data_IF_665464058023
#
_entry.id   IF_665464058023
#
_cell.length_a   1.000
_cell.length_b   1.000
_cell.length_c   1.000
_cell.angle_alpha   90.00
_cell.angle_beta   90.00
_cell.angle_gamma   90.00
#
_symmetry.space_group_name_H-M   'P 1'
#
loop_
_entity.id
_entity.type
_entity.pdbx_description
1 polymer ?
#
# COMPACT_ATOMS: atom_id res chain seq x y z
N UNK A 1 9.13 10.21 15.96
CA UNK A 1 7.84 9.74 15.88
C UNK A 1 7.04 10.27 17.06
N UNK A 2 5.45 10.91 16.20
CA UNK A 2 4.63 11.62 17.43
C UNK A 2 3.99 10.85 18.21
N UNK A 3 3.43 11.40 19.21
CA UNK A 3 2.45 10.75 20.43
C UNK A 3 1.64 9.80 19.23
N UNK A 4 0.51 9.82 18.65
CA UNK A 4 -0.28 9.75 17.91
C UNK A 4 0.35 8.19 16.81
N UNK A 5 1.54 8.27 16.70
CA UNK A 5 2.22 7.37 15.97
C UNK A 5 2.32 6.14 16.85
N UNK A 6 2.99 6.67 17.56
CA UNK A 6 3.25 6.03 19.39
C UNK A 6 1.78 5.49 19.49
N UNK A 7 1.02 5.72 19.81
CA UNK A 7 -0.51 5.70 20.01
C UNK A 7 -0.92 3.92 19.17
N UNK A 8 -0.47 4.57 17.77
CA UNK A 8 -0.85 3.76 16.64
C UNK A 8 -0.60 2.33 16.83
N UNK A 9 1.22 2.49 16.77
CA UNK A 9 1.81 1.36 17.06
C UNK A 9 1.63 0.25 18.54
N UNK A 10 1.26 1.05 19.62
CA UNK A 10 0.84 -0.12 20.86
C UNK A 10 -0.64 -0.22 20.39
N UNK A 11 -1.32 0.22 19.73
CA UNK A 11 -2.50 -0.38 19.70
C UNK A 11 -2.91 -1.33 18.93
N UNK A 12 -2.20 -1.07 17.58
CA UNK A 12 -2.03 -2.62 16.51
C UNK A 12 -0.88 -3.53 17.65
N UNK A 13 -0.40 -3.25 18.27
CA UNK A 13 0.91 -4.24 18.79
C UNK A 13 -0.21 -4.86 19.72
N UNK A 14 -0.84 -4.23 20.62
CA UNK A 14 -1.79 -4.89 21.49
C UNK A 14 -2.74 -5.58 21.26
N UNK A 15 -3.45 -5.50 19.48
CA UNK A 15 -4.15 -6.14 18.48
C UNK A 15 -3.52 -7.14 18.55
N UNK A 16 -2.08 -7.41 17.95
CA UNK A 16 -1.83 -8.74 17.83
C UNK A 16 -1.42 -9.69 18.84
N UNK A 17 -0.79 -9.29 20.21
CA UNK A 17 -0.50 -9.53 21.12
C UNK A 17 -2.15 -10.69 21.95
N UNK A 18 -3.31 -9.75 21.21
CA UNK A 18 -4.77 -10.96 21.56
C UNK A 18 -4.86 -12.15 20.56
N UNK A 19 -4.17 -11.80 19.05
CA UNK A 19 -4.22 -12.36 18.03
C UNK A 19 -3.09 -13.45 18.00
N UNK A 20 -2.28 -13.69 18.73
CA UNK A 20 -1.01 -14.65 18.76
C UNK A 20 -1.49 -15.80 19.46
N UNK A 21 -2.96 -15.21 20.47
CA UNK A 21 -3.88 -16.28 20.71
C UNK A 21 -4.49 -16.80 20.09
N UNK A 22 -4.83 -16.34 18.91
CA UNK A 22 -5.57 -17.10 17.96
C UNK A 22 -5.07 -17.59 16.94
N UNK A 23 -3.68 -17.37 16.88
CA UNK A 23 -3.41 -17.61 15.54
C UNK A 23 -2.90 -19.45 14.94
N UNK A 24 -3.37 -20.33 16.05
CA UNK A 24 -3.59 -21.56 16.00
C UNK A 24 -4.59 -22.06 14.70
N UNK A 25 -5.64 -20.82 14.92
CA UNK A 25 -6.97 -20.90 14.29
C UNK A 25 -6.87 -19.85 12.47
N UNK A 26 -5.65 -19.27 12.90
CA UNK A 26 -5.35 -18.85 11.72
C UNK A 26 -4.98 -19.35 10.23
N UNK A 27 -3.38 -20.32 10.52
CA UNK A 27 -2.62 -21.12 9.91
C UNK A 27 -3.78 -22.51 9.70
N UNK A 28 -4.19 -22.76 10.21
CA UNK A 28 -5.04 -23.96 9.77
C UNK A 28 -6.48 -23.43 9.09
N UNK A 29 -6.65 -22.00 9.18
CA UNK A 29 -7.86 -21.46 7.92
C UNK A 29 -7.03 -21.43 6.35
N UNK A 30 -5.50 -20.71 6.53
CA UNK A 30 -4.75 -20.64 5.53
C UNK A 30 -4.75 -22.23 4.90
N UNK A 31 -4.08 -23.46 5.32
CA UNK A 31 -4.04 -24.41 4.89
C UNK A 31 -5.08 -25.05 4.26
N UNK A 32 -6.51 -24.91 4.79
CA UNK A 32 -7.89 -25.02 3.83
C UNK A 32 -8.25 -24.27 2.48
N UNK A 33 -7.46 -22.67 2.92
CA UNK A 33 -8.11 -21.95 1.72
C UNK A 33 -6.65 -22.50 0.51
N UNK A 34 -5.89 -22.57 1.08
CA UNK A 34 -4.54 -22.81 -0.11
C UNK A 34 -5.27 -24.37 -0.63
N UNK A 35 -5.95 -25.31 -0.05
CA UNK A 35 -6.08 -26.37 -0.45
C UNK A 35 -7.30 -26.54 -1.74
N UNK A 36 -8.38 -25.55 -1.52
CA UNK A 36 -10.27 -25.45 -1.87
C UNK A 36 -9.95 -24.72 -3.39
N UNK A 37 -9.40 -24.04 -3.12
CA UNK A 37 -8.75 -22.76 -5.00
C UNK A 37 -8.37 -24.12 -5.76
N UNK A 38 -8.59 -23.78 -6.90
CA UNK A 38 -7.91 -24.05 -7.78
C UNK A 38 -7.37 -23.42 -8.33
N UNK A 39 -5.90 -23.17 -8.86
CA UNK A 39 -4.69 -22.37 -9.07
C UNK A 39 -5.44 -21.26 -9.69
N UNK A 40 -6.11 -20.36 -9.52
CA UNK A 40 -6.15 -19.14 -10.20
C UNK A 40 -4.91 -18.57 -10.86
N UNK A 41 -5.26 -18.16 -12.25
CA UNK A 41 -4.29 -17.66 -12.23
C UNK A 41 -2.97 -16.90 -11.37
N UNK A 42 -1.65 -17.15 -11.37
CA UNK A 42 -1.12 -16.98 -10.93
C UNK A 42 -0.19 -15.44 -10.91
N UNK A 43 -1.28 -14.63 -11.43
CA UNK A 43 -1.13 -12.71 -11.56
C UNK A 43 -1.41 -12.59 -10.19
N UNK A 44 -0.43 -12.12 -9.31
CA UNK A 44 -0.44 -11.34 -7.98
C UNK A 44 -1.03 -9.94 -8.11
N UNK A 45 -1.45 -9.90 -9.63
CA UNK A 45 -2.64 -8.38 -10.51
C UNK A 45 -3.59 -8.45 -11.03
N UNK A 46 -4.90 -9.06 -10.03
CA UNK A 46 -5.93 -9.62 -10.85
C UNK A 46 -6.74 -8.45 -11.69
N UNK A 47 -7.33 -8.85 -12.33
CA UNK A 47 -8.30 -7.63 -12.96
C UNK A 47 -9.20 -7.16 -12.30
N UNK A 48 -9.62 -7.91 -10.99
CA UNK A 48 -10.80 -7.05 -9.89
C UNK A 48 -9.81 -6.39 -9.17
N UNK A 49 -9.22 -6.69 -8.75
CA UNK A 49 -7.73 -5.75 -7.85
C UNK A 49 -7.73 -4.24 -8.58
N UNK A 50 -7.14 -4.92 -9.79
CA UNK A 50 -6.31 -3.34 -10.78
C UNK A 50 -7.68 -2.79 -11.16
N UNK A 51 -8.99 -2.77 -11.25
CA UNK A 51 -9.85 -2.38 -11.27
C UNK A 51 -10.45 -1.79 -10.31
N UNK A 52 -10.30 -2.52 -9.38
CA UNK A 52 -10.53 -1.37 -7.98
C UNK A 52 -9.68 -0.09 -7.31
N UNK A 53 -8.72 -0.52 -7.56
CA UNK A 53 -7.28 0.61 -7.44
C UNK A 53 -7.86 1.65 -8.38
N UNK A 54 -7.77 1.26 -9.87
CA UNK A 54 -7.79 2.20 -10.76
C UNK A 54 -9.15 3.22 -10.72
N UNK A 55 -10.49 2.20 -9.78
CA UNK A 55 -11.82 3.53 -9.81
C UNK A 55 -11.79 4.44 -8.34
N UNK A 56 -10.54 3.78 -7.76
CA UNK A 56 -10.50 4.61 -6.07
C UNK A 56 -9.08 5.64 -6.35
N UNK A 57 -8.59 5.44 -7.61
CA UNK A 57 -7.36 5.78 -7.73
C UNK A 57 -7.76 7.59 -8.81
N UNK A 58 -8.91 7.24 -9.38
CA UNK A 58 -9.60 8.49 -10.06
C UNK A 58 -10.71 9.11 -9.53
N UNK A 59 -11.18 8.72 -8.09
CA UNK A 59 -11.76 9.64 -7.21
C UNK A 59 -11.13 10.60 -6.93
N UNK A 60 -9.61 10.57 -6.70
CA UNK A 60 -8.75 11.73 -6.42
C UNK A 60 -7.97 12.33 -7.26
N UNK A 61 -7.60 11.57 -8.21
CA UNK A 61 -6.74 11.70 -9.49
C UNK A 61 -6.52 13.22 -9.86
N UNK A 62 -8.11 13.78 -10.34
CA UNK A 62 -8.17 15.47 -10.78
C UNK A 62 -7.30 16.18 -9.88
N UNK A 63 -7.16 16.06 -8.96
CA UNK A 63 -6.51 16.90 -7.39
C UNK A 63 -5.12 16.37 -6.47
N UNK A 64 -5.03 15.18 -7.33
CA UNK A 64 -3.94 14.23 -6.77
C UNK A 64 -2.24 15.36 -7.40
N UNK A 65 -1.51 15.36 -6.46
CA UNK A 65 0.09 16.12 -6.74
C UNK A 65 1.21 14.95 -6.57
N UNK A 66 0.78 13.70 -5.42
CA UNK A 66 1.82 13.65 -5.25
C UNK A 66 1.05 12.03 -5.35
N UNK A 67 1.98 10.97 -5.63
CA UNK A 67 1.79 9.58 -6.00
C UNK A 67 3.11 8.91 -5.31
N UNK A 68 2.90 8.03 -4.34
CA UNK A 68 3.76 6.52 -3.43
C UNK A 68 3.27 5.54 -3.76
N UNK A 69 4.46 4.40 -4.26
CA UNK A 69 3.92 3.16 -5.12
C UNK A 69 5.07 2.44 -3.82
N UNK A 70 4.96 1.44 -3.07
CA UNK A 70 6.07 0.31 -2.56
C UNK A 70 5.82 -1.08 -3.20
N UNK A 71 6.92 -1.57 -3.83
CA UNK A 71 7.15 -2.51 -5.01
C UNK A 71 6.46 -2.18 -6.30
N UNK A 72 7.07 -2.01 -6.62
CA UNK A 72 7.13 -1.23 -8.65
C UNK A 72 7.34 -2.40 -9.10
N UNK A 73 6.33 -2.66 -10.25
CA UNK A 73 6.12 -3.17 -11.68
C UNK A 73 6.82 -4.26 -11.43
N UNK A 74 5.89 -5.28 -10.79
CA UNK A 74 6.05 -7.13 -10.45
C UNK A 74 6.05 -7.69 -12.12
N UNK A 75 5.04 -7.34 -12.09
CA UNK A 75 4.22 -8.21 -13.78
C UNK A 75 4.44 -6.92 -14.92
N UNK A 76 5.18 -6.69 -15.16
CA UNK A 76 5.28 -6.11 -16.32
C UNK A 76 4.31 -4.53 -16.98
N UNK A 77 4.08 -5.23 -17.57
CA UNK A 77 2.98 -4.08 -18.12
C UNK A 77 1.43 -4.28 -17.94
N UNK A 78 1.24 -5.28 -17.32
CA UNK A 78 0.14 -5.67 -16.37
C UNK A 78 0.08 -5.48 -14.69
N UNK A 79 1.03 -4.78 -14.60
CA UNK A 79 1.83 -4.55 -12.66
C UNK A 79 0.24 -3.18 -12.49
N UNK A 80 0.34 -2.91 -11.39
CA UNK A 80 -0.38 -1.63 -10.82
C UNK A 80 0.33 -0.56 -10.85
N UNK A 81 1.52 -0.43 -10.96
CA UNK A 81 2.30 0.96 -11.98
C UNK A 81 2.01 1.36 -12.14
N UNK A 82 1.43 0.85 -13.65
CA UNK A 82 0.34 1.23 -15.29
C UNK A 82 -0.68 1.74 -15.19
N UNK A 83 -1.38 1.87 -13.87
CA UNK A 83 -2.81 2.28 -13.16
C UNK A 83 -2.41 3.52 -12.88
N UNK A 84 -1.29 4.36 -12.69
CA UNK A 84 -0.68 5.29 -11.68
C UNK A 84 -0.21 5.84 -12.98
N UNK A 85 0.68 5.47 -14.04
CA UNK A 85 1.57 6.24 -14.64
C UNK A 85 0.80 6.42 -15.74
N UNK A 86 -0.17 5.78 -16.32
CA UNK A 86 -1.23 5.92 -17.29
C UNK A 86 -2.40 6.83 -17.37
N UNK A 87 -2.68 7.15 -16.40
CA UNK A 87 -3.61 8.02 -15.71
C UNK A 87 -3.33 8.97 -14.69
N UNK A 88 -2.22 9.71 -14.66
CA UNK A 88 -2.17 10.61 -13.53
C UNK A 88 -1.56 11.99 -14.37
N UNK A 89 -2.39 13.10 -13.83
CA UNK A 89 -2.08 13.98 -14.65
C UNK A 89 -0.45 14.38 -14.59
N UNK A 90 -0.03 15.34 -15.47
CA UNK A 90 1.19 15.45 -16.23
C UNK A 90 1.98 16.43 -14.99
N UNK A 91 0.82 17.31 -14.63
CA UNK A 91 2.06 17.80 -12.92
C UNK A 91 1.73 16.74 -11.32
N UNK A 92 1.02 15.83 -11.44
CA UNK A 92 0.88 14.81 -10.74
C UNK A 92 2.80 14.23 -10.35
N UNK A 93 3.06 14.00 -9.60
CA UNK A 93 5.00 13.45 -9.13
C UNK A 93 4.11 12.30 -8.51
N UNK A 94 4.93 11.16 -9.18
CA UNK A 94 4.60 9.97 -9.09
C UNK A 94 6.36 9.52 -8.61
N UNK A 95 6.68 8.68 -7.31
CA UNK A 95 7.48 8.16 -6.86
C UNK A 95 7.25 6.74 -6.28
N UNK A 96 8.02 5.90 -6.97
CA UNK A 96 8.25 4.30 -7.04
C UNK A 96 9.05 3.82 -6.39
N UNK A 97 9.08 2.96 -5.17
CA UNK A 97 10.12 2.66 -4.44
C UNK A 97 10.17 0.72 -3.98
N UNK A 98 11.28 0.72 -4.81
CA UNK A 98 11.75 -0.67 -4.97
C UNK A 98 13.37 -0.96 -4.32
N UNK A 99 13.67 -2.68 -3.92
CA UNK A 99 14.75 -3.34 -3.77
C UNK A 99 15.48 -3.19 -5.26
N UNK A 100 14.41 -3.68 -6.26
CA UNK A 100 15.31 -3.63 -7.29
C UNK A 100 15.59 -2.48 -8.21
N UNK A 101 16.61 -2.37 -9.25
CA UNK A 101 16.29 -1.09 -9.84
C UNK A 101 15.18 -1.08 -11.04
N UNK A 102 14.12 0.30 -10.95
CA UNK A 102 13.47 0.56 -11.60
C UNK A 102 13.43 1.67 -12.40
N UNK A 103 14.66 2.00 -12.68
CA UNK A 103 15.20 3.19 -13.22
C UNK A 103 14.59 3.52 -15.04
N UNK A 104 14.17 2.47 -15.58
CA UNK A 104 13.77 2.28 -16.82
C UNK A 104 12.01 2.60 -16.98
N UNK A 105 11.64 2.91 -15.82
CA UNK A 105 10.27 3.94 -15.44
C UNK A 105 10.46 5.36 -15.65
N UNK A 106 11.99 5.55 -14.87
CA UNK A 106 12.23 6.91 -15.04
C UNK A 106 11.62 8.09 -16.15
N UNK A 107 11.24 9.21 -16.08
CA UNK A 107 10.87 9.94 -16.73
C UNK A 107 10.51 11.14 -15.99
N UNK A 108 11.54 12.04 -16.31
CA UNK A 108 11.48 13.14 -15.48
C UNK A 108 10.55 14.57 -16.04
N UNK A 109 10.55 14.51 -17.28
CA UNK A 109 9.67 15.54 -18.62
C UNK A 109 7.88 14.95 -18.00
N UNK A 110 7.76 13.79 -17.45
CA UNK A 110 6.37 13.51 -17.03
C UNK A 110 6.38 13.16 -15.42
N UNK A 111 7.16 13.74 -14.53
CA UNK A 111 7.22 13.76 -13.11
C UNK A 111 7.37 12.25 -12.57
N UNK A 112 7.88 10.67 -13.24
CA UNK A 112 7.87 9.81 -12.61
C UNK A 112 9.31 9.39 -12.25
N UNK A 113 9.68 9.17 -11.32
CA UNK A 113 10.94 8.72 -10.50
C UNK A 113 11.10 7.29 -10.16
N UNK A 114 11.74 7.33 -9.86
CA UNK A 114 12.06 5.43 -9.18
C UNK A 114 13.23 5.33 -7.78
N UNK A 115 13.43 4.83 -6.84
CA UNK A 115 14.18 5.15 -5.74
C UNK A 115 14.58 3.48 -5.40
N UNK A 116 15.67 3.41 -6.14
CA UNK A 116 16.12 1.90 -5.52
C UNK A 116 16.73 1.73 -4.73
N UNK A 117 16.12 1.48 -3.18
CA UNK A 117 16.09 1.56 -1.87
C UNK A 117 15.21 0.05 -0.98
N UNK A 118 15.29 -0.11 0.22
CA UNK A 118 14.61 -0.05 0.55
C UNK A 118 13.23 0.02 1.16
N UNK A 119 12.18 -0.17 1.38
CA UNK A 119 10.82 0.81 2.57
C UNK A 119 11.70 0.62 3.60
N UNK A 120 12.22 0.07 4.07
CA UNK A 120 12.47 0.67 5.95
C UNK A 120 13.28 1.69 5.86
N UNK A 121 14.22 2.66 4.86
CA UNK A 121 14.85 3.42 5.15
C UNK A 121 14.06 4.56 4.96
N UNK A 122 12.83 4.90 5.18
CA UNK A 122 11.89 5.92 5.26
C UNK A 122 12.21 7.40 5.31
N UNK A 123 13.27 7.62 6.07
CA UNK A 123 13.71 9.14 6.29
C UNK A 123 14.75 9.18 4.90
N UNK A 124 15.58 8.23 4.25
CA UNK A 124 16.18 8.59 3.27
C UNK A 124 15.43 8.74 2.05
N UNK A 125 14.48 7.77 1.70
CA UNK A 125 12.95 7.76 0.92
C UNK A 125 12.46 8.87 1.12
N UNK A 126 11.93 9.58 2.16
CA UNK A 126 11.33 11.05 2.23
C UNK A 126 12.28 11.75 2.13
N UNK A 127 13.55 12.22 2.15
CA UNK A 127 14.71 13.11 1.40
C UNK A 127 14.51 13.21 -0.07
N UNK A 128 14.44 11.92 -0.32
CA UNK A 128 14.62 12.08 -1.97
C UNK A 128 13.60 12.35 -2.49
N UNK A 129 12.25 11.85 -2.26
CA UNK A 129 11.04 12.35 -2.87
C UNK A 129 10.98 13.74 -2.55
N UNK A 130 11.64 14.20 -1.42
CA UNK A 130 11.43 15.86 -1.13
C UNK A 130 12.21 16.42 -2.30
N UNK A 131 13.35 16.00 -2.71
CA UNK A 131 13.81 16.60 -4.05
C UNK A 131 13.53 16.35 -5.57
N UNK A 132 12.79 15.22 -5.30
CA UNK A 132 11.75 15.07 -6.83
C UNK A 132 10.67 16.19 -7.04
N UNK A 133 10.00 16.93 -5.22
CA UNK A 133 9.01 17.97 -5.58
C UNK A 133 7.77 17.30 -4.43
N UNK A 134 7.91 15.79 -4.12
CA UNK A 134 6.72 15.81 -2.93
C UNK A 134 6.95 16.32 -1.76
N UNK A 135 6.24 17.31 -1.22
CA UNK A 135 5.72 17.47 -0.08
C UNK A 135 4.62 17.05 0.49
N UNK A 136 3.46 16.42 -0.11
CA UNK A 136 2.18 15.91 0.03
C UNK A 136 2.13 14.52 -1.07
N UNK A 137 1.56 13.62 -0.23
CA UNK A 137 1.22 12.39 -1.28
C UNK A 137 -0.74 12.33 -0.74
N UNK A 138 -1.10 12.36 -2.16
CA UNK A 138 -2.31 11.71 -2.04
C UNK A 138 -3.07 10.94 -2.37
N UNK A 139 -1.46 9.88 -3.02
CA UNK A 139 -2.43 8.56 -3.05
C UNK A 139 -0.99 7.82 -2.94
N UNK A 140 -1.05 6.64 -1.69
CA UNK A 140 -0.29 5.75 -1.36
C UNK A 140 -0.65 4.37 -1.90
N UNK A 141 0.20 3.55 -2.27
CA UNK A 141 0.08 2.50 -2.88
C UNK A 141 1.29 1.48 -2.08
N UNK A 142 0.59 0.49 -1.23
CA UNK A 142 1.63 -0.40 -0.38
C UNK A 142 1.45 -1.97 -0.64
N UNK A 143 2.46 -2.34 -1.91
CA UNK A 143 2.47 -3.93 -2.51
C UNK A 143 3.74 -4.23 -2.04
N UNK A 144 4.72 -4.26 -0.95
CA UNK A 144 5.86 -4.98 -1.00
C UNK A 144 6.04 -6.01 0.01
N UNK A 145 6.81 -6.29 1.02
CA UNK A 145 6.52 -7.44 1.77
C UNK A 145 5.23 -7.23 2.57
N UNK A 146 4.94 -8.56 2.88
CA UNK A 146 3.39 -8.87 3.86
C UNK A 146 3.86 -9.45 5.45
N UNK A 147 5.06 -9.02 5.44
CA UNK A 147 4.87 -9.44 7.64
C UNK A 147 4.27 -7.55 7.99
N UNK A 148 3.44 -8.11 9.38
CA UNK A 148 3.31 -7.34 9.98
C UNK A 148 4.31 -5.78 10.27
N UNK A 149 5.50 -6.42 10.65
CA UNK A 149 6.53 -5.18 10.79
C UNK A 149 6.91 -4.41 9.55
N UNK A 150 6.99 -4.90 8.49
CA UNK A 150 7.10 -4.50 7.40
C UNK A 150 6.19 -3.42 7.41
N UNK A 151 4.92 -4.03 7.30
CA UNK A 151 3.38 -3.05 6.76
C UNK A 151 3.10 -1.37 7.68
N UNK A 152 4.06 -2.11 9.14
CA UNK A 152 4.09 -1.13 10.02
C UNK A 152 4.98 -0.12 9.90
N UNK A 153 6.38 -0.25 8.95
CA UNK A 153 6.69 0.69 8.94
C UNK A 153 6.80 0.92 7.53
N UNK A 154 5.97 0.56 6.50
CA UNK A 154 5.28 1.50 5.29
C UNK A 154 4.33 2.23 5.42
N UNK A 155 3.68 1.97 6.56
CA UNK A 155 2.85 3.06 7.20
C UNK A 155 3.32 4.54 7.73
N UNK A 156 4.78 4.20 7.93
CA UNK A 156 5.16 5.58 8.23
C UNK A 156 5.24 6.80 7.58
N UNK A 157 5.24 6.26 5.79
CA UNK A 157 5.21 7.25 5.24
C UNK A 157 3.68 8.31 4.69
N UNK A 158 2.74 7.41 5.75
CA UNK A 158 1.70 8.41 6.24
C UNK A 158 1.70 9.77 6.74
N UNK A 159 2.95 9.93 6.76
CA UNK A 159 3.45 11.80 7.67
C UNK A 159 3.23 12.30 6.68
N UNK A 160 3.33 12.22 5.17
CA UNK A 160 3.14 12.66 4.64
C UNK A 160 1.57 12.73 3.56
N UNK A 161 0.85 12.05 4.10
CA UNK A 161 -0.53 11.83 3.32
C UNK A 161 -1.52 12.62 3.74
N UNK A 162 -2.09 13.59 2.64
CA UNK A 162 -2.83 14.49 2.35
C UNK A 162 -4.38 14.28 3.94
N UNK A 163 -4.94 15.35 3.67
CA UNK A 163 -5.82 15.21 4.62
C UNK A 163 -6.91 14.44 3.72
N UNK A 164 -7.10 14.45 2.68
CA UNK A 164 -8.21 13.70 2.13
C UNK A 164 -7.03 12.49 1.39
N UNK A 165 -6.35 12.47 1.41
CA UNK A 165 -5.37 11.16 0.88
C UNK A 165 -5.64 10.02 0.67
N UNK A 166 -5.37 8.68 0.37
CA UNK A 166 -5.80 7.78 0.40
C UNK A 166 -4.48 6.67 -0.01
N UNK A 167 -4.76 5.79 1.14
CA UNK A 167 -3.74 4.66 1.16
C UNK A 167 -4.29 3.16 0.84
N UNK A 168 -4.25 2.49 -0.14
CA UNK A 168 -4.11 1.30 -0.76
C UNK A 168 -3.16 0.50 -0.21
N UNK A 169 -3.56 -0.76 0.39
CA UNK A 169 -2.28 -1.56 0.87
C UNK A 169 -3.70 -3.17 -0.07
N UNK A 170 -2.43 -3.69 -0.95
CA UNK A 170 -2.52 -5.17 -1.22
C UNK A 170 -2.60 -6.10 -0.48
N UNK A 171 -2.81 -7.27 -0.77
CA UNK A 171 -3.03 -8.91 -0.27
C UNK A 171 -3.59 -8.46 1.21
N UNK A 172 -4.83 -7.84 1.16
CA UNK A 172 -5.41 -7.94 2.44
C UNK A 172 -6.08 -9.32 3.14
N UNK A 173 -6.17 -9.86 1.91
CA UNK A 173 -7.04 -11.22 2.07
C UNK A 173 -6.22 -12.01 1.86
N UNK A 174 -5.66 -12.03 1.53
CA UNK A 174 -4.01 -13.30 0.96
C UNK A 174 -3.09 -13.63 2.34
N UNK A 175 -2.53 -12.30 2.57
CA UNK A 175 -1.85 -12.60 3.72
C UNK A 175 -1.66 -11.86 5.45
N UNK A 176 -1.58 -12.19 6.41
CA UNK A 176 -1.96 -11.60 7.69
C UNK A 176 -1.43 -10.44 7.89
N UNK A 177 -0.09 -10.05 7.79
CA UNK A 177 0.20 -9.01 8.28
C UNK A 177 -0.64 -7.64 7.67
N UNK A 178 -0.73 -7.60 6.34
CA UNK A 178 -2.06 -6.53 5.68
C UNK A 178 -3.39 -6.38 6.25
N UNK A 179 -3.82 -7.72 6.81
CA UNK A 179 -4.39 -8.13 7.02
C UNK A 179 -4.83 -7.96 8.76
N UNK A 180 -4.30 -8.09 9.25
CA UNK A 180 -3.76 -7.71 10.82
C UNK A 180 -3.96 -5.78 11.08
N UNK A 181 -3.13 -5.44 9.75
CA UNK A 181 -3.15 -4.27 10.06
C UNK A 181 -4.64 -3.25 10.16
N UNK A 182 -4.84 -3.53 8.60
CA UNK A 182 -6.05 -2.77 8.66
C UNK A 182 -7.47 -2.93 9.43
N UNK A 183 -7.22 -4.30 9.72
CA UNK A 183 -8.42 -4.40 10.66
C UNK A 183 -8.01 -4.18 12.34
N UNK A 184 -7.21 -3.49 12.76
CA UNK A 184 -6.74 -2.96 14.06
C UNK A 184 -6.47 -1.75 13.64
N UNK A 185 -6.40 -1.00 12.97
CA UNK A 185 -6.65 0.83 12.75
C UNK A 185 -7.44 1.03 13.64
N UNK A 186 -7.59 2.30 14.28
CA UNK A 186 -8.14 2.96 15.15
C UNK A 186 -9.74 3.92 14.07
N UNK A 187 -10.56 2.69 14.25
CA UNK A 187 -12.05 3.48 13.95
C UNK A 187 -12.20 4.78 13.90
N UNK A 188 -12.10 5.24 15.23
CA UNK A 188 -12.36 6.53 14.96
C UNK A 188 -11.29 7.94 14.62
N UNK A 189 -10.10 7.13 14.29
CA UNK A 189 -9.48 8.54 13.13
C UNK A 189 -9.38 7.71 11.66
N UNK A 190 -9.35 6.41 11.52
CA UNK A 190 -9.32 5.75 10.03
C UNK A 190 -10.80 5.31 9.30
N UNK A 191 -11.28 5.39 8.14
CA UNK A 191 -12.21 4.11 7.76
C UNK A 191 -11.45 3.60 6.93
N UNK A 192 -11.99 2.67 6.84
CA UNK A 192 -11.18 0.90 6.25
C UNK A 192 -11.75 0.92 5.22
N UNK A 193 -11.85 0.24 4.05
CA UNK A 193 -12.64 -0.58 3.06
C UNK A 193 -11.51 -1.62 2.46
N UNK A 194 -12.16 -2.99 2.69
CA UNK A 194 -11.56 -4.71 2.50
C UNK A 194 -12.74 -4.90 0.84
N UNK A 195 -12.16 -4.70 0.17
CA UNK A 195 -12.41 -5.75 -1.14
C UNK A 195 -12.14 -6.88 -1.60
N UNK A 196 -12.53 -7.48 -2.50
CA UNK A 196 -12.51 -8.77 -3.26
C UNK A 196 -12.00 -9.95 -2.41
N UNK A 197 -12.96 -10.27 -0.95
CA UNK A 197 -11.93 -10.92 0.01
C UNK A 197 -11.59 -12.52 -0.48
N UNK A 198 -12.23 -12.55 -2.09
CA UNK A 198 -12.24 -14.23 -2.35
C UNK A 198 -10.66 -14.51 -2.95
N UNK A 199 -10.00 -13.10 -3.22
CA UNK A 199 -8.84 -12.78 -4.14
C UNK A 199 -7.33 -12.25 -3.13
N UNK A 200 -6.35 -12.10 -3.90
CA UNK A 200 -5.52 -11.31 -2.98
C UNK A 200 -6.36 -10.20 -2.09
N UNK A 201 -7.05 -9.59 -2.46
CA UNK A 201 -7.49 -8.17 -1.54
C UNK A 201 -6.96 -7.34 -1.48
N UNK A 202 -7.80 -6.13 -1.43
CA UNK A 202 -7.31 -4.62 -1.81
C UNK A 202 -7.87 -4.17 -0.84
N UNK A 203 -7.32 -3.54 0.51
CA UNK A 203 -7.51 -2.33 1.29
C UNK A 203 -7.70 -0.92 0.91
N UNK A 204 -8.30 0.22 1.22
CA UNK A 204 -8.35 1.49 1.19
C UNK A 204 -8.60 2.22 2.71
N UNK A 205 -7.80 2.65 3.12
CA UNK A 205 -7.82 3.39 4.12
C UNK A 205 -7.77 5.11 3.98
N UNK A 206 -8.33 6.04 4.67
CA UNK A 206 -8.33 7.22 4.57
C UNK A 206 -9.24 8.00 6.31
N UNK A 207 -8.58 9.12 6.04
CA UNK A 207 -8.66 9.81 7.32
C UNK A 207 -10.22 10.10 7.71
N UNK A 208 -10.83 9.76 8.89
CA UNK A 208 -12.18 10.63 9.21
C UNK A 208 -11.91 11.63 9.19
N UNK A 209 -13.21 12.65 8.77
CA UNK A 209 -13.45 13.98 8.39
C UNK A 209 -13.94 14.29 9.83
#
# INVERSE_FOLDING_TARGET
>A
VNKWQQDLIRDIRTGIDRLDNADSNWQANQDVVQREQPLLDDTECSQENRRLLYEKFMKVQSNCLGIMEIGVCRNGDQSFTHIFLNNKRHSTVYVGIDMNDKSFLDNPDKNIYTIQNTSSDVKSNIEKMKAFGITQLDFIFIDGDHSINQVLIDWEYTQLLSPNGIVALHDVSAHPGPNLFIRNLNPNIWNTEILCPTDHGIGFIWKKQ
#
